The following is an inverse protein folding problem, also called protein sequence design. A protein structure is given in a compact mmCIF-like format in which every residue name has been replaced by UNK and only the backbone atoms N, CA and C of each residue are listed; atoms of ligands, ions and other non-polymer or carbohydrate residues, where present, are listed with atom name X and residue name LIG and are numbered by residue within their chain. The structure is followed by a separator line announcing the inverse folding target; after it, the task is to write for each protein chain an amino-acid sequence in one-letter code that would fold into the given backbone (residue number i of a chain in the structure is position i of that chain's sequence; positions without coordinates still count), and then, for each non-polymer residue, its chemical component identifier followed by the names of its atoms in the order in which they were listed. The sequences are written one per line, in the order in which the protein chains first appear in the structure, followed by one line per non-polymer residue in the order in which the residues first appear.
data_IF_861527865766
#
_entry.id   IF_861527865766
#
_cell.length_a   1.000
_cell.length_b   1.000
_cell.length_c   1.000
_cell.angle_alpha   90.00
_cell.angle_beta   90.00
_cell.angle_gamma   90.00
#
_symmetry.space_group_name_H-M   'P 1'
#
loop_
_entity.id
_entity.type
_entity.pdbx_description
1 polymer ?
#
# COMPACT_ATOMS: atom_id res chain seq x y z
N UNK A 1 21.57 4.74 -23.86
CA UNK A 1 22.64 4.39 -23.19
C UNK A 1 22.53 4.03 -21.66
N UNK A 2 21.95 3.31 -21.01
CA UNK A 2 21.19 2.85 -19.83
C UNK A 2 23.00 3.23 -18.57
N UNK A 3 23.26 4.02 -18.04
CA UNK A 3 24.22 3.92 -17.22
C UNK A 3 24.53 2.44 -16.40
N UNK A 4 25.58 1.90 -16.75
CA UNK A 4 26.31 0.69 -15.80
C UNK A 4 25.97 0.49 -14.47
N UNK A 5 26.14 1.79 -13.76
CA UNK A 5 26.06 2.48 -12.45
C UNK A 5 24.95 1.86 -11.49
N UNK A 6 23.75 1.61 -12.48
CA UNK A 6 22.41 0.62 -11.52
C UNK A 6 22.33 -0.81 -11.62
N UNK A 7 23.80 -1.60 -11.76
CA UNK A 7 23.79 -3.31 -11.88
C UNK A 7 24.53 -3.18 -10.45
N UNK A 8 23.59 -3.22 -9.08
CA UNK A 8 24.01 -3.27 -8.11
C UNK A 8 23.63 -2.93 -7.09
N UNK A 9 22.94 -1.98 -6.94
CA UNK A 9 22.16 -1.35 -5.67
C UNK A 9 20.48 -1.60 -6.06
N UNK A 10 20.29 -2.69 -5.53
CA UNK A 10 18.47 -2.54 -4.55
C UNK A 10 17.79 -2.20 -5.99
N UNK A 11 17.88 -2.88 -7.24
CA UNK A 11 16.47 -2.96 -8.17
C UNK A 11 15.31 -3.46 -7.58
N UNK A 12 14.75 -2.35 -6.53
CA UNK A 12 13.36 -3.23 -5.98
C UNK A 12 11.94 -2.88 -6.88
N UNK A 13 11.16 -3.80 -7.57
CA UNK A 13 10.19 -3.54 -8.07
C UNK A 13 8.43 -3.03 -7.69
N UNK A 14 8.25 -2.23 -7.32
CA UNK A 14 7.34 -1.66 -6.41
C UNK A 14 5.80 -1.41 -7.59
N UNK A 15 4.80 -2.30 -7.44
CA UNK A 15 3.82 -2.23 -8.29
C UNK A 15 2.99 -1.39 -7.41
N UNK A 16 3.02 0.09 -8.31
CA UNK A 16 2.20 1.01 -7.46
C UNK A 16 1.66 1.91 -8.63
N UNK A 17 0.78 1.56 -9.57
CA UNK A 17 0.14 1.73 -10.73
C UNK A 17 -1.60 1.86 -9.92
N UNK A 18 -2.16 1.90 -10.94
CA UNK A 18 -4.10 1.98 -10.76
C UNK A 18 -4.32 0.71 -11.07
N UNK A 19 -5.25 0.64 -10.63
CA UNK A 19 -5.76 -1.17 -10.19
C UNK A 19 -5.78 -2.19 -9.46
N UNK A 20 -6.11 -2.90 -9.23
CA UNK A 20 -6.41 -3.92 -8.27
C UNK A 20 -5.46 -5.58 -8.99
N UNK A 21 -4.10 -5.50 -8.83
CA UNK A 21 -3.11 -6.40 -9.55
C UNK A 21 -4.10 -7.80 -9.36
N UNK A 22 -4.03 -7.95 -7.96
CA UNK A 22 -4.83 -9.51 -7.76
C UNK A 22 -6.04 -9.80 -8.40
N UNK A 23 -6.86 -8.38 -8.89
CA UNK A 23 -7.89 -9.00 -9.84
C UNK A 23 -7.19 -9.75 -11.23
N UNK A 24 -6.39 -9.60 -11.55
CA UNK A 24 -5.79 -9.98 -12.86
C UNK A 24 -4.85 -10.93 -12.45
N UNK A 25 -4.84 -11.91 -11.54
CA UNK A 25 -4.08 -12.45 -11.10
C UNK A 25 -2.86 -13.42 -11.74
N UNK A 26 -3.71 -14.18 -12.81
CA UNK A 26 -3.13 -14.89 -13.56
C UNK A 26 -1.32 -14.52 -14.61
N UNK A 27 -2.11 -13.00 -15.09
CA UNK A 27 -1.48 -12.34 -16.05
C UNK A 27 0.00 -11.53 -14.64
N UNK A 28 -0.75 -11.68 -13.68
CA UNK A 28 0.38 -10.67 -13.05
C UNK A 28 1.24 -11.94 -12.55
N UNK A 29 1.20 -13.30 -12.26
CA UNK A 29 1.83 -14.95 -11.97
C UNK A 29 2.80 -14.69 -13.57
N UNK A 30 2.40 -14.57 -15.03
CA UNK A 30 2.90 -14.63 -15.96
C UNK A 30 4.31 -13.61 -16.10
N UNK A 31 3.89 -12.54 -15.91
CA UNK A 31 5.01 -10.82 -15.43
C UNK A 31 6.11 -11.82 -14.37
N UNK A 32 5.16 -12.10 -13.78
CA UNK A 32 6.28 -12.49 -12.04
C UNK A 32 7.34 -13.45 -12.88
N UNK A 33 7.13 -14.16 -13.20
CA UNK A 33 7.55 -15.40 -13.88
C UNK A 33 8.87 -15.04 -15.17
N UNK A 34 8.79 -14.08 -16.18
CA UNK A 34 9.38 -13.45 -16.71
C UNK A 34 9.96 -12.49 -16.45
N UNK A 35 10.09 -11.87 -15.21
CA UNK A 35 10.58 -10.76 -14.39
C UNK A 35 11.77 -11.76 -12.93
N UNK A 36 11.42 -12.65 -13.15
CA UNK A 36 12.07 -13.55 -12.19
C UNK A 36 13.13 -14.87 -13.05
N UNK A 37 12.68 -15.35 -13.87
CA UNK A 37 13.86 -15.86 -14.98
C UNK A 37 15.15 -15.20 -15.45
N UNK A 38 16.07 -16.52 -15.56
CA UNK A 38 16.78 -16.33 -15.93
C UNK A 38 17.42 -15.98 -17.07
N UNK A 39 15.99 -15.97 -18.24
CA UNK A 39 15.80 -15.66 -19.32
C UNK A 39 15.11 -14.21 -19.78
N UNK A 40 15.06 -13.98 -18.82
CA UNK A 40 14.00 -12.17 -18.73
C UNK A 40 15.03 -11.52 -17.90
N UNK A 41 14.19 -10.95 -16.60
CA UNK A 41 14.92 -9.49 -16.17
C UNK A 41 15.76 -10.23 -15.12
N UNK A 42 15.77 -11.03 -14.21
CA UNK A 42 16.78 -11.88 -13.66
C UNK A 42 16.50 -11.15 -11.47
N UNK A 43 15.43 -10.47 -11.88
CA UNK A 43 15.26 -9.81 -10.42
C UNK A 43 14.83 -10.92 -9.58
N UNK A 44 15.49 -10.93 -8.50
CA UNK A 44 15.65 -12.23 -7.16
C UNK A 44 13.64 -11.74 -6.61
N UNK A 45 12.65 -12.58 -6.53
CA UNK A 45 11.57 -12.70 -5.79
C UNK A 45 11.57 -11.74 -5.11
N UNK A 46 12.12 -11.41 -3.84
CA UNK A 46 12.64 -10.87 -2.45
C UNK A 46 12.54 -9.01 -3.02
N UNK A 47 12.83 -8.71 -4.30
CA UNK A 47 12.74 -7.73 -4.70
C UNK A 47 11.68 -7.05 -4.90
N UNK A 48 10.62 -8.25 -5.27
CA UNK A 48 9.59 -7.42 -5.98
C UNK A 48 8.12 -7.86 -5.20
N UNK A 49 7.74 -6.28 -4.82
CA UNK A 49 6.61 -6.16 -4.40
C UNK A 49 5.61 -5.98 -5.06
N UNK A 50 3.97 -7.02 -4.58
CA UNK A 50 2.74 -7.02 -4.97
C UNK A 50 2.31 -5.70 -3.68
N UNK A 51 1.19 -4.62 -4.55
CA UNK A 51 0.36 -3.52 -3.79
C UNK A 51 -1.25 -4.27 -3.83
N UNK A 52 -1.59 -4.46 -3.08
CA UNK A 52 -3.05 -4.86 -2.97
C UNK A 52 -4.38 -3.76 -1.87
N UNK A 53 -5.25 -3.81 -2.91
CA UNK A 53 -5.98 -3.26 -2.01
C UNK A 53 -6.92 -3.53 -0.67
N UNK A 54 -6.73 -4.82 -0.82
CA UNK A 54 -7.23 -6.12 0.33
C UNK A 54 -8.10 -7.02 -0.73
N UNK A 55 -7.97 -7.19 -2.21
CA UNK A 55 -8.75 -8.61 -2.59
C UNK A 55 -8.44 -9.74 -2.49
N UNK A 56 -9.42 -10.24 -1.28
CA UNK A 56 -9.13 -11.58 -0.52
C UNK A 56 -9.04 -12.76 -1.28
N UNK A 57 -9.77 -12.46 -2.66
CA UNK A 57 -9.70 -14.23 -3.51
C UNK A 57 -8.21 -14.59 -4.03
N UNK A 58 -8.16 -12.97 -4.69
CA UNK A 58 -6.59 -13.04 -4.85
C UNK A 58 -5.53 -13.08 -3.55
N UNK A 59 -5.65 -12.20 -2.79
CA UNK A 59 -4.80 -12.77 -1.49
C UNK A 59 -4.38 -14.12 -1.35
N UNK A 60 -5.37 -15.10 -1.68
CA UNK A 60 -5.57 -16.67 -1.07
C UNK A 60 -4.54 -17.22 -2.36
N UNK A 61 -5.23 -16.85 -3.55
CA UNK A 61 -3.96 -17.42 -4.62
C UNK A 61 -2.77 -17.30 -4.20
N UNK A 62 -2.53 -15.83 -3.95
CA UNK A 62 -1.09 -15.28 -4.12
C UNK A 62 -0.19 -16.19 -2.38
N UNK A 63 -1.04 -16.65 -1.82
CA UNK A 63 -0.81 -17.44 -0.22
C UNK A 63 -0.76 -18.60 -1.14
N UNK A 64 -0.58 -19.30 -1.98
CA UNK A 64 -0.40 -20.69 -2.76
C UNK A 64 0.63 -20.46 -3.43
N UNK A 65 1.14 -19.44 -3.94
CA UNK A 65 2.33 -18.98 -4.93
C UNK A 65 3.43 -19.37 -4.35
N UNK A 66 4.20 -20.32 -4.74
CA UNK A 66 5.49 -20.45 -4.34
C UNK A 66 6.75 -19.91 -4.05
N UNK A 67 6.59 -18.87 -4.74
CA UNK A 67 7.75 -17.65 -4.54
C UNK A 67 7.34 -16.86 -3.37
N UNK A 68 8.55 -16.14 -3.28
CA UNK A 68 8.88 -15.19 -1.83
C UNK A 68 8.28 -14.01 -2.17
N UNK A 69 7.50 -13.04 -2.76
CA UNK A 69 6.97 -11.97 -3.41
C UNK A 69 6.76 -11.32 -2.18
N UNK A 70 7.36 -10.23 -1.82
CA UNK A 70 6.53 -9.04 -1.02
C UNK A 70 5.24 -8.60 -1.10
N UNK A 71 4.37 -8.22 0.10
CA UNK A 71 2.88 -8.05 0.08
C UNK A 71 3.10 -6.86 0.66
N UNK A 72 2.39 -5.39 -0.06
CA UNK A 72 2.19 -4.52 0.41
C UNK A 72 0.44 -4.34 0.39
N UNK A 73 0.11 -3.93 1.49
CA UNK A 73 -1.80 -3.68 1.68
C UNK A 73 -2.33 -2.43 2.27
N UNK A 74 -2.74 -1.79 0.95
CA UNK A 74 -3.61 -0.23 1.37
C UNK A 74 -4.79 -0.92 2.31
N UNK A 75 -4.15 -0.66 3.71
CA UNK A 75 -5.00 -0.81 4.42
C UNK A 75 -5.79 0.47 4.83
N UNK A 76 -4.95 1.74 5.10
CA UNK A 76 -5.74 2.85 5.40
C UNK A 76 -6.75 3.02 6.15
N UNK A 77 -7.82 1.96 7.07
CA UNK A 77 -8.36 2.13 8.11
C UNK A 77 -8.02 0.51 8.84
N UNK A 78 -7.77 1.12 10.41
CA UNK A 78 -7.68 -0.11 11.56
C UNK A 78 -9.04 -0.71 12.19
N UNK A 79 -10.12 -0.24 11.48
CA UNK A 79 -11.51 -0.64 11.91
C UNK A 79 -12.12 -0.41 10.36
N UNK A 80 -13.58 -1.39 10.30
CA UNK A 80 -14.47 -1.84 9.40
C UNK A 80 -15.26 -0.38 8.81
N UNK A 81 -15.64 0.34 10.40
CA UNK A 81 -16.42 1.77 10.04
C UNK A 81 -15.14 3.11 9.38
N UNK A 82 -13.90 2.94 9.78
CA UNK A 82 -12.78 4.15 8.98
C UNK A 82 -13.09 3.24 7.86
N UNK A 83 -12.60 2.28 7.44
CA UNK A 83 -11.97 1.95 5.85
C UNK A 83 -13.36 1.48 5.00
N UNK A 84 -14.60 1.87 5.15
CA UNK A 84 -15.30 1.88 4.61
C UNK A 84 -15.44 3.43 4.08
N UNK A 85 -15.28 3.75 4.72
CA UNK A 85 -15.19 5.48 4.57
C UNK A 85 -14.40 6.07 3.04
N UNK A 86 -13.06 5.30 3.01
CA UNK A 86 -12.14 5.17 2.27
C UNK A 86 -11.52 4.69 1.82
N UNK A 87 -12.24 2.97 1.93
CA UNK A 87 -11.86 1.96 0.45
C UNK A 87 -13.28 1.32 0.47
N UNK A 88 -13.45 1.58 -0.41
CA UNK A 88 -15.24 0.86 -1.24
C UNK A 88 -14.91 -0.94 -0.84
N UNK A 89 -13.83 -1.22 -1.35
CA UNK A 89 -13.54 -2.30 -1.77
C UNK A 89 -13.68 -3.27 0.07
N UNK A 90 -13.80 -2.56 1.46
CA UNK A 90 -14.11 -2.79 2.66
C UNK A 90 -15.75 -3.52 2.71
N UNK A 91 -16.42 -3.14 2.01
CA UNK A 91 -17.86 -3.28 2.20
C UNK A 91 -17.98 -5.04 1.86
N UNK A 92 -17.40 -5.34 0.12
CA UNK A 92 -16.91 -6.67 -0.34
C UNK A 92 -15.99 -7.55 0.64
N UNK A 93 -14.78 -6.97 0.99
CA UNK A 93 -13.77 -7.68 1.77
C UNK A 93 -13.60 -7.00 3.29
N UNK A 94 -14.40 -7.18 4.22
CA UNK A 94 -14.28 -6.32 5.58
C UNK A 94 -13.09 -6.60 6.06
N UNK A 95 -12.42 -6.22 7.34
CA UNK A 95 -10.94 -6.79 8.03
C UNK A 95 -11.75 -7.94 8.43
N UNK A 96 -12.69 -8.44 9.19
CA UNK A 96 -13.00 -9.87 9.54
C UNK A 96 -12.70 -11.02 8.17
N UNK A 97 -12.30 -10.79 7.08
CA UNK A 97 -11.94 -11.37 6.28
C UNK A 97 -10.49 -11.26 5.29
N UNK A 98 -10.55 -10.58 5.67
CA UNK A 98 -8.76 -9.76 5.14
C UNK A 98 -8.00 -10.08 6.10
N UNK A 99 -8.21 -10.27 7.23
CA UNK A 99 -6.70 -10.07 8.24
C UNK A 99 -6.42 -11.71 8.17
N UNK A 100 -7.71 -12.77 8.42
CA UNK A 100 -7.22 -14.42 7.97
C UNK A 100 -6.28 -14.51 6.95
N UNK A 101 -7.19 -13.57 5.87
CA UNK A 101 -5.94 -14.04 4.39
C UNK A 101 -4.66 -13.77 4.55
N UNK A 102 -4.33 -12.29 5.12
CA UNK A 102 -3.30 -12.04 5.38
C UNK A 102 -1.96 -12.89 6.47
N UNK A 103 -2.47 -13.77 7.51
CA UNK A 103 -2.11 -14.82 8.19
C UNK A 103 -2.35 -16.17 7.80
N UNK A 104 -2.96 -16.39 6.50
CA UNK A 104 -2.36 -17.38 5.67
C UNK A 104 -1.78 -17.13 4.35
N UNK A 105 -1.56 -15.86 3.65
CA UNK A 105 -0.02 -15.44 2.96
C UNK A 105 1.29 -15.30 4.13
N UNK A 106 1.14 -14.96 5.42
CA UNK A 106 2.22 -15.00 6.46
C UNK A 106 2.86 -16.19 6.28
N UNK A 107 2.06 -17.50 6.54
CA UNK A 107 2.40 -18.91 7.16
C UNK A 107 3.36 -19.37 6.48
N UNK A 108 4.35 -19.94 6.94
CA UNK A 108 5.55 -20.37 6.59
C UNK A 108 6.67 -19.05 5.33
N UNK A 109 5.94 -18.32 5.41
CA UNK A 109 6.66 -16.85 4.71
C UNK A 109 7.83 -16.09 5.75
N UNK A 110 9.09 -16.35 5.24
CA UNK A 110 10.01 -15.10 6.55
C UNK A 110 9.72 -14.27 6.06
N UNK A 111 8.77 -13.15 5.38
CA UNK A 111 8.43 -12.20 5.23
C UNK A 111 7.27 -11.85 5.66
N UNK A 112 8.01 -10.27 6.04
CA UNK A 112 6.55 -9.53 6.99
C UNK A 112 6.25 -8.45 5.91
N UNK A 113 4.42 -8.82 5.94
CA UNK A 113 3.66 -8.16 5.07
C UNK A 113 3.59 -6.37 5.80
N UNK A 114 3.32 -5.49 4.50
CA UNK A 114 3.36 -3.78 4.77
C UNK A 114 2.32 -3.78 4.61
N UNK A 115 1.28 -3.01 5.78
CA UNK A 115 0.72 -1.95 6.11
C UNK A 115 0.62 -0.70 5.69
N UNK A 116 0.13 0.02 4.53
CA UNK A 116 -0.19 1.10 3.91
C UNK A 116 -1.12 1.79 4.66
N UNK A 117 -1.00 3.01 5.47
CA UNK A 117 -1.69 3.61 5.78
C UNK A 117 -1.65 4.90 5.86
N UNK A 118 -2.53 5.60 5.41
CA UNK A 118 -2.86 7.29 4.72
C UNK A 118 -3.22 7.53 6.05
N UNK A 119 -2.64 9.05 6.37
CA UNK A 119 -2.95 9.81 7.60
C UNK A 119 -3.91 10.72 7.21
N UNK A 120 -4.83 10.93 7.24
CA UNK A 120 -6.22 11.63 7.21
C UNK A 120 -7.10 12.66 8.60
N UNK A 121 -6.96 14.17 8.52
CA UNK A 121 -7.06 14.43 9.76
C UNK A 121 -8.65 14.31 9.75
N UNK A 122 -8.49 14.15 11.67
CA UNK A 122 -10.04 13.84 12.33
C UNK A 122 -10.66 12.54 11.38
N UNK A 123 -10.10 11.85 10.50
CA UNK A 123 -10.58 10.50 10.31
C UNK A 123 -10.07 9.12 10.70
N UNK A 124 -8.96 8.99 10.70
CA UNK A 124 -7.88 7.78 11.10
C UNK A 124 -6.41 8.19 11.52
N UNK A 125 -6.56 9.82 12.09
CA UNK A 125 -5.19 9.98 12.91
C UNK A 125 -5.39 10.31 14.50
N UNK A 126 -6.43 9.48 14.87
CA UNK A 126 -6.04 9.60 16.13
C UNK A 126 -5.50 8.51 17.49
N UNK A 127 -5.26 8.99 18.32
CA UNK A 127 -4.49 7.78 19.64
C UNK A 127 -5.45 6.39 19.74
N UNK A 128 -6.71 6.35 19.70
CA UNK A 128 -7.44 5.23 19.80
C UNK A 128 -7.08 4.63 17.75
N UNK A 129 -6.91 5.30 16.72
CA UNK A 129 -6.77 4.62 15.71
C UNK A 129 -5.37 4.09 15.58
N UNK A 130 -4.09 4.97 15.97
CA UNK A 130 -3.31 4.20 16.21
C UNK A 130 -2.84 3.18 17.40
N UNK A 131 -3.81 2.72 18.23
CA UNK A 131 -3.72 1.57 18.73
C UNK A 131 -4.82 0.84 18.38
N UNK A 132 -5.37 0.51 17.33
CA UNK A 132 -6.28 -0.21 16.63
C UNK A 132 -5.02 -0.47 15.09
N UNK A 133 -4.63 0.35 14.55
CA UNK A 133 -3.23 -0.13 13.42
C UNK A 133 -2.18 -0.78 14.19
N UNK A 134 -1.89 -0.81 15.81
CA UNK A 134 -1.12 -1.57 16.36
C UNK A 134 -0.99 -2.56 16.73
N UNK A 135 -2.32 -3.20 17.08
CA UNK A 135 -2.94 -4.56 17.28
C UNK A 135 -3.02 -5.77 16.27
N UNK A 136 -3.39 -4.60 15.22
CA UNK A 136 -3.93 -5.61 13.47
C UNK A 136 -2.25 -5.77 13.26
N UNK A 137 -1.23 -4.99 13.13
CA UNK A 137 0.34 -5.23 13.08
C UNK A 137 0.96 -6.16 14.08
N UNK A 138 0.41 -5.96 15.08
CA UNK A 138 1.20 -6.93 15.85
C UNK A 138 0.69 -8.63 15.49
N UNK A 139 -0.71 -8.42 15.34
CA UNK A 139 -1.47 -9.71 15.12
C UNK A 139 -0.93 -10.57 13.48
N UNK A 140 -0.63 -9.59 12.82
CA UNK A 140 -0.02 -10.03 11.38
C UNK A 140 1.71 -9.94 11.51
N UNK A 141 2.19 -9.40 12.12
CA UNK A 141 4.27 -9.75 12.45
C UNK A 141 4.27 -8.71 11.79
N UNK A 142 3.78 -7.63 10.85
CA UNK A 142 3.59 -6.51 9.99
C UNK A 142 4.88 -5.43 10.59
N UNK A 143 4.73 -5.10 9.18
CA UNK A 143 5.67 -3.23 9.13
C UNK A 143 4.59 -2.69 8.87
N UNK A 144 4.24 -1.05 9.43
CA UNK A 144 3.86 -0.39 8.94
C UNK A 144 4.29 1.22 8.24
N UNK A 145 4.02 1.87 7.11
CA UNK A 145 4.00 2.86 6.34
C UNK A 145 3.12 3.90 6.18
N UNK A 146 3.18 5.00 7.31
CA UNK A 146 2.40 5.61 7.35
C UNK A 146 2.66 6.90 6.21
N UNK A 147 1.41 7.01 5.67
CA UNK A 147 1.47 8.50 4.52
C UNK A 147 0.84 9.27 4.65
N UNK A 148 1.35 10.97 5.36
CA UNK A 148 -0.01 11.75 5.70
C UNK A 148 -0.10 11.78 4.68
N UNK A 149 -1.51 12.31 4.50
CA UNK A 149 -2.45 12.83 2.89
C UNK A 149 -2.27 13.66 2.79
N UNK A 150 -1.53 13.43 1.05
CA UNK A 150 -1.79 14.78 0.44
C UNK A 150 -3.16 15.56 0.18
N UNK A 151 -3.78 16.59 0.26
CA UNK A 151 -5.11 17.18 -0.37
C UNK A 151 -5.01 17.05 -1.31
N UNK A 152 -6.22 16.37 -1.83
CA UNK A 152 -7.17 16.63 -3.08
C UNK A 152 -8.19 17.39 -3.53
N UNK A 153 -7.79 18.12 -4.37
CA UNK A 153 -9.20 19.15 -4.81
C UNK A 153 -10.66 18.24 -5.18
N UNK A 154 -11.14 18.99 -4.74
CA UNK A 154 -13.14 18.03 -4.58
C UNK A 154 -13.23 17.01 -3.67
N UNK A 155 -11.86 16.58 -3.08
CA UNK A 155 -12.12 16.07 -1.56
C UNK A 155 -12.06 16.36 -0.41
N UNK A 156 -13.13 16.17 0.56
CA UNK A 156 -13.20 16.73 1.74
C UNK A 156 -12.35 16.51 3.04
N UNK A 157 -11.22 15.52 2.48
CA UNK A 157 -9.96 15.27 3.55
C UNK A 157 -9.09 16.13 3.20
N UNK A 158 -8.80 16.22 4.46
CA UNK A 158 -7.13 17.38 4.48
C UNK A 158 -5.89 16.13 5.57
N UNK A 159 -4.85 17.37 5.28
CA UNK A 159 -3.63 16.52 5.62
C UNK A 159 -3.41 16.97 7.53
N UNK A 160 -3.44 15.62 8.13
CA UNK A 160 -3.02 16.12 9.25
C UNK A 160 -1.42 17.25 9.60
N UNK A 161 -1.39 17.51 10.93
CA UNK A 161 -0.54 18.31 11.20
C UNK A 161 1.02 17.63 11.29
N UNK A 162 2.03 18.13 11.28
CA UNK A 162 3.37 17.37 11.49
C UNK A 162 3.66 16.81 12.65
N UNK A 163 3.06 17.43 13.72
CA UNK A 163 2.76 17.13 15.24
C UNK A 163 1.67 15.53 15.41
N UNK A 164 0.94 15.74 14.58
CA UNK A 164 0.15 14.66 14.64
C UNK A 164 0.64 13.60 13.52
N UNK A 165 1.13 14.32 12.79
CA UNK A 165 2.02 12.54 11.93
C UNK A 165 2.66 12.04 12.86
N UNK A 166 3.67 12.80 13.63
CA UNK A 166 4.92 12.38 14.67
C UNK A 166 4.58 11.71 15.48
N UNK A 167 2.98 12.03 16.98
CA UNK A 167 2.47 11.29 17.60
C UNK A 167 2.06 10.06 17.25
N UNK A 168 1.41 9.70 15.92
CA UNK A 168 1.04 8.95 15.53
C UNK A 168 1.99 7.71 15.32
N UNK A 169 3.44 8.29 14.29
CA UNK A 169 4.27 7.41 14.01
C UNK A 169 4.88 6.80 15.65
N UNK A 170 5.26 7.97 16.86
CA UNK A 170 5.63 7.46 17.86
C UNK A 170 4.96 6.37 18.79
N UNK A 171 3.79 6.64 19.07
CA UNK A 171 2.79 5.55 19.45
C UNK A 171 2.76 4.12 18.23
N UNK A 172 3.08 4.19 17.52
CA UNK A 172 3.11 2.78 16.84
C UNK A 172 5.20 1.97 17.01
N UNK A 173 5.98 3.17 16.52
CA UNK A 173 7.33 2.74 17.07
C UNK A 173 7.23 2.36 18.61
N UNK A 174 6.85 3.00 19.49
CA UNK A 174 7.00 2.74 20.64
C UNK A 174 6.08 1.34 21.14
N UNK A 175 5.47 0.95 20.94
CA UNK A 175 4.52 -0.45 20.21
C UNK A 175 5.50 -1.57 19.88
N UNK A 176 6.86 -1.33 19.33
CA UNK A 176 7.85 -2.12 18.85
C UNK A 176 7.50 -2.12 17.51
N UNK A 177 6.59 -1.68 16.41
CA UNK A 177 6.40 -2.38 15.57
C UNK A 177 7.42 -1.39 14.81
N UNK A 178 7.94 -2.10 13.32
CA UNK A 178 8.78 -1.34 12.12
C UNK A 178 7.85 -0.24 11.76
N UNK A 179 7.90 0.99 11.83
CA UNK A 179 7.04 2.35 10.93
C UNK A 179 8.39 3.25 10.33
N UNK A 180 7.70 3.03 9.43
CA UNK A 180 8.17 4.44 8.59
C UNK A 180 7.35 5.61 8.12
N UNK A 181 7.61 6.87 7.71
CA UNK A 181 6.97 7.77 7.36
C UNK A 181 7.51 7.68 6.23
N UNK A 182 7.08 8.63 4.93
CA UNK A 182 6.32 8.80 3.95
C UNK A 182 6.43 9.97 3.57
N UNK A 183 7.14 10.76 3.48
CA UNK A 183 6.45 11.99 2.66
C UNK A 183 6.78 12.39 1.45
N UNK A 184 6.20 12.70 0.69
CA UNK A 184 6.52 12.99 -0.82
C UNK A 184 7.29 14.14 -0.94
N UNK A 185 8.00 13.80 -1.86
CA UNK A 185 8.79 14.61 -2.61
C UNK A 185 8.22 15.25 -4.05
N UNK A 186 7.96 16.91 -3.88
CA UNK A 186 7.40 17.29 -4.96
C UNK A 186 6.29 17.85 -4.54
N UNK A 187 5.81 17.99 -3.45
CA UNK A 187 4.52 18.42 -3.16
C UNK A 187 3.87 19.79 -3.81
N UNK A 188 5.05 20.42 -4.12
CA UNK A 188 4.92 21.68 -5.00
C UNK A 188 4.39 21.87 -6.76
N UNK A 189 4.13 20.19 -6.82
CA UNK A 189 3.92 19.96 -8.84
C UNK A 189 3.20 18.90 -8.72
N UNK A 190 2.01 18.97 -7.85
CA UNK A 190 0.69 17.71 -7.90
C UNK A 190 1.30 16.85 -8.26
N UNK A 191 2.09 16.21 -7.82
CA UNK A 191 2.89 15.03 -8.35
C UNK A 191 2.41 13.79 -7.48
N UNK A 192 1.26 13.67 -6.81
CA UNK A 192 0.74 12.45 -6.31
C UNK A 192 0.07 11.16 -6.96
N UNK A 193 0.30 10.14 -6.52
CA UNK A 193 0.07 8.62 -7.52
C UNK A 193 -1.74 8.89 -7.99
N UNK A 194 -2.13 9.05 -9.62
CA UNK A 194 -3.65 9.03 -10.28
C UNK A 194 -3.93 10.49 -10.10
N UNK A 195 -2.93 11.67 -9.75
CA UNK A 195 -3.73 12.83 -9.77
C UNK A 195 -3.54 13.48 -11.27
N UNK A 196 -2.59 13.11 -11.70
CA UNK A 196 -2.05 13.60 -13.23
C UNK A 196 -3.02 13.17 -14.52
N UNK A 197 -3.42 11.69 -13.84
CA UNK A 197 -4.56 11.15 -14.98
C UNK A 197 -5.91 11.59 -14.63
N UNK A 198 -6.16 11.81 -13.78
CA UNK A 198 -7.39 12.78 -13.48
C UNK A 198 -7.69 13.40 -14.27
N UNK A 199 -6.44 14.78 -13.73
CA UNK A 199 -6.44 15.80 -15.02
C UNK A 199 -6.59 15.59 -16.52
N UNK A 200 -5.69 14.83 -16.79
CA UNK A 200 -5.69 14.64 -18.40
C UNK A 200 -7.52 14.21 -18.86
N UNK A 201 -7.63 12.95 -17.92
CA UNK A 201 -9.14 12.67 -18.35
C UNK A 201 -9.88 13.65 -18.42
N UNK A 202 -9.84 14.69 -17.24
CA UNK A 202 -11.37 15.45 -17.31
C UNK A 202 -10.71 17.01 -17.70
N UNK A 203 -9.87 17.00 -18.91
CA UNK A 203 -9.01 17.78 -19.69
C UNK A 203 -9.82 17.64 -21.05
N UNK A 204 -9.56 15.80 -21.75
CA UNK A 204 -10.21 15.01 -22.62
C UNK A 204 -11.58 15.30 -22.64
N UNK A 205 -12.16 15.31 -21.43
CA UNK A 205 -13.71 15.40 -21.30
C UNK A 205 -14.39 16.52 -21.28
N UNK A 206 -13.77 17.85 -21.47
CA UNK A 206 -13.89 19.09 -21.94
C UNK A 206 -14.32 19.56 -20.23
N UNK A 207 -13.74 19.39 -19.08
CA UNK A 207 -13.88 19.82 -17.67
C UNK A 207 -12.68 20.72 -17.49
N UNK A 208 -12.80 21.67 -17.18
CA UNK A 208 -12.43 23.31 -16.58
C UNK A 208 -13.00 23.44 -15.52
N UNK A 209 -11.45 23.51 -14.36
CA UNK A 209 -11.89 23.91 -13.19
C UNK A 209 -12.48 25.73 -13.15
N UNK A 210 -13.33 26.27 -12.77
CA UNK A 210 -14.27 27.31 -12.24
C UNK A 210 -12.98 27.54 -11.09
#
# INVERSE_FOLDING_TARGET
EIPLRLVGSEMCIRDRGMGEPLSNFDNVVDALEIITSHRGLEIGARHITISTSGFVPGLKKLAAYPRQIRLAVSLHGATDGVRDQIMPVNKKWPLSQLIPALEEWSRGRNQMPTLEYILIRDINDSPKDASHLVRLAKRLHAKVNLIPYNTVEGLPWKRPSEERCRSFRDAVHKARIPVTMRYEKGHDINAACGQLRLRKEQEKNGWTPR
#
